data_IF_272757299370
#
_entry.id   IF_272757299370
#
_cell.length_a   1.000
_cell.length_b   1.000
_cell.length_c   1.000
_cell.angle_alpha   90.00
_cell.angle_beta   90.00
_cell.angle_gamma   90.00
#
_symmetry.space_group_name_H-M   'P 1'
#
loop_
_entity.id
_entity.type
_entity.pdbx_description
1 polymer ?
#
# COMPACT_ATOMS: atom_id res chain seq x y z
N UNK A 1 -46.02 -29.02 -9.82
CA UNK A 1 -45.29 -29.79 -10.71
C UNK A 1 -44.37 -31.32 -9.51
N UNK A 2 -44.32 -32.41 -10.19
CA UNK A 2 -43.86 -33.47 -9.26
C UNK A 2 -42.65 -33.52 -8.85
N UNK A 3 -41.55 -33.25 -7.62
CA UNK A 3 -40.38 -32.89 -7.01
C UNK A 3 -39.54 -33.97 -7.53
N UNK A 4 -38.69 -33.69 -8.15
CA UNK A 4 -37.55 -34.21 -9.08
C UNK A 4 -37.37 -35.67 -8.25
N UNK A 5 -36.85 -36.63 -8.40
CA UNK A 5 -36.52 -37.81 -7.59
C UNK A 5 -35.01 -37.89 -7.44
N UNK A 6 -34.19 -37.73 -6.11
CA UNK A 6 -32.94 -37.23 -5.86
C UNK A 6 -32.77 -38.73 -5.51
N UNK A 7 -31.23 -38.31 -6.15
CA UNK A 7 -30.10 -40.14 -5.56
C UNK A 7 -29.20 -39.72 -4.90
N UNK A 8 -29.09 -39.94 -3.85
CA UNK A 8 -27.55 -39.87 -2.80
C UNK A 8 -26.93 -40.83 -3.04
N UNK A 9 -25.11 -40.74 -3.22
CA UNK A 9 -24.28 -41.50 -2.47
C UNK A 9 -23.01 -40.85 -1.38
N UNK A 10 -22.98 -41.83 -0.69
CA UNK A 10 -22.40 -41.22 0.14
C UNK A 10 -20.70 -41.88 0.24
N UNK A 11 -19.62 -41.54 0.29
CA UNK A 11 -18.28 -42.07 0.30
C UNK A 11 -17.51 -41.32 1.52
N UNK A 12 -16.70 -42.33 2.11
CA UNK A 12 -15.76 -42.05 2.92
C UNK A 12 -14.42 -41.76 2.24
N UNK A 13 -13.86 -40.40 3.41
CA UNK A 13 -12.51 -40.24 2.39
C UNK A 13 -11.62 -40.53 3.03
N UNK A 14 -11.56 -40.64 4.14
CA UNK A 14 -10.47 -40.79 5.42
C UNK A 14 -11.19 -40.96 6.50
N UNK A 15 -10.26 -41.60 7.98
CA UNK A 15 -10.30 -40.81 9.21
C UNK A 15 -9.56 -39.39 9.65
N UNK A 16 -10.15 -38.79 10.46
CA UNK A 16 -9.65 -37.47 11.61
C UNK A 16 -8.36 -38.33 12.29
N UNK A 17 -7.69 -37.27 12.49
CA UNK A 17 -6.54 -37.72 13.98
C UNK A 17 -7.55 -38.32 14.71
N UNK A 18 -8.76 -38.45 15.35
CA UNK A 18 -9.64 -38.45 16.40
C UNK A 18 -10.42 -39.80 16.14
N UNK A 19 -9.84 -40.62 15.11
CA UNK A 19 -10.41 -41.64 14.30
C UNK A 19 -11.63 -41.29 13.99
N UNK A 20 -12.50 -40.18 13.84
CA UNK A 20 -13.84 -40.38 13.09
C UNK A 20 -13.62 -40.55 11.49
N UNK A 21 -14.31 -41.07 10.79
CA UNK A 21 -14.55 -40.79 9.33
C UNK A 21 -15.21 -39.70 9.26
N UNK A 22 -14.01 -39.39 7.96
CA UNK A 22 -14.74 -38.42 7.03
C UNK A 22 -15.98 -38.37 5.85
N UNK A 23 -16.83 -38.36 5.48
CA UNK A 23 -17.84 -38.65 4.94
C UNK A 23 -18.36 -37.14 4.13
N UNK A 24 -18.49 -38.08 3.39
CA UNK A 24 -19.35 -36.96 1.85
C UNK A 24 -20.36 -37.23 1.62
N UNK A 25 -21.78 -36.61 1.02
CA UNK A 25 -23.07 -37.13 0.12
C UNK A 25 -22.51 -36.48 -1.09
N UNK A 26 -22.85 -36.86 -2.23
CA UNK A 26 -23.43 -36.68 -3.84
C UNK A 26 -24.63 -36.86 -4.00
N UNK A 27 -24.77 -35.71 -4.67
CA UNK A 27 -26.27 -36.02 -5.59
C UNK A 27 -26.66 -35.86 -6.82
N UNK A 28 -27.43 -36.69 -7.66
CA UNK A 28 -27.88 -36.66 -8.55
C UNK A 28 -29.25 -36.64 -8.99
N UNK A 29 -30.21 -36.12 -9.92
CA UNK A 29 -31.38 -36.32 -10.57
C UNK A 29 -31.06 -37.12 -11.79
N UNK A 30 -30.36 -37.65 -12.71
CA UNK A 30 -30.31 -38.56 -13.53
C UNK A 30 -30.27 -40.33 -12.86
N UNK A 31 -29.65 -40.50 -11.81
CA UNK A 31 -29.64 -41.83 -11.51
C UNK A 31 -28.20 -42.24 -10.71
N UNK A 32 -28.65 -43.03 -9.42
CA UNK A 32 -27.74 -43.31 -8.43
C UNK A 32 -26.51 -43.73 -8.90
N UNK A 33 -25.90 -44.12 -9.72
CA UNK A 33 -24.89 -44.63 -10.90
C UNK A 33 -23.98 -43.63 -11.04
N UNK A 34 -25.08 -42.39 -11.53
CA UNK A 34 -23.92 -40.89 -11.75
C UNK A 34 -23.88 -40.30 -10.21
N UNK A 35 -24.55 -40.38 -9.43
CA UNK A 35 -24.00 -39.97 -8.24
C UNK A 35 -22.78 -40.50 -7.61
N UNK A 36 -22.98 -41.87 -7.76
CA UNK A 36 -21.54 -42.61 -7.58
C UNK A 36 -20.30 -42.08 -7.98
N UNK A 37 -20.75 -42.02 -9.19
CA UNK A 37 -19.59 -41.79 -10.52
C UNK A 37 -18.72 -40.13 -10.30
N UNK A 38 -19.53 -39.58 -9.65
CA UNK A 38 -19.26 -37.90 -8.86
C UNK A 38 -18.54 -38.11 -7.43
N UNK A 39 -19.32 -39.09 -6.74
CA UNK A 39 -18.16 -39.16 -5.09
C UNK A 39 -16.97 -39.81 -5.49
N UNK A 40 -16.61 -40.91 -6.84
CA UNK A 40 -15.64 -41.51 -7.10
C UNK A 40 -14.44 -40.69 -7.54
N UNK A 41 -14.89 -39.93 -8.68
CA UNK A 41 -14.04 -38.62 -9.32
C UNK A 41 -13.40 -37.89 -7.75
N UNK A 42 -14.22 -37.18 -7.39
CA UNK A 42 -14.31 -36.59 -5.90
C UNK A 42 -13.40 -37.52 -5.19
N UNK A 43 -13.71 -38.51 -5.23
CA UNK A 43 -12.44 -39.16 -3.49
C UNK A 43 -10.99 -39.53 -4.13
N UNK A 44 -11.25 -39.41 -5.70
CA UNK A 44 -9.67 -39.41 -6.42
C UNK A 44 -8.84 -38.41 -6.06
N UNK A 45 -9.62 -37.12 -6.54
CA UNK A 45 -9.14 -35.85 -6.54
C UNK A 45 -8.53 -35.46 -5.44
N UNK A 46 -9.13 -35.99 -4.32
CA UNK A 46 -9.11 -35.71 -2.62
C UNK A 46 -8.02 -36.39 -2.27
N UNK A 47 -7.82 -37.80 -2.82
CA UNK A 47 -6.90 -38.47 -2.34
C UNK A 47 -4.92 -37.44 -3.13
N UNK A 48 -5.25 -37.39 -4.33
CA UNK A 48 -4.21 -36.55 -5.23
C UNK A 48 -4.21 -35.35 -4.16
N UNK A 49 -5.12 -34.36 -3.97
CA UNK A 49 -4.64 -33.42 -3.44
C UNK A 49 -3.72 -33.57 -1.99
N UNK A 50 -4.50 -34.43 -1.39
CA UNK A 50 -3.91 -35.37 0.10
C UNK A 50 -2.28 -35.46 -0.02
N UNK A 51 -2.11 -35.69 -1.25
CA UNK A 51 -0.86 -36.41 -1.80
C UNK A 51 0.29 -35.13 -2.16
N UNK A 52 -0.16 -34.14 -3.14
CA UNK A 52 0.48 -33.46 -3.18
C UNK A 52 0.61 -31.80 -2.19
N UNK A 53 -0.36 -32.02 -1.06
CA UNK A 53 -0.82 -31.32 -0.16
C UNK A 53 -1.94 -30.53 -1.12
N UNK A 54 -2.70 -30.16 0.36
CA UNK A 54 -3.82 -29.34 -0.08
C UNK A 54 -3.76 -27.68 -0.84
N UNK A 55 -4.31 -27.43 -2.28
CA UNK A 55 -3.78 -26.41 -2.44
C UNK A 55 -4.43 -25.28 -1.44
N UNK A 56 -3.99 -24.54 -0.78
CA UNK A 56 -4.32 -23.87 0.44
C UNK A 56 -5.62 -22.75 -0.18
N UNK A 57 -6.71 -22.98 0.01
CA UNK A 57 -8.06 -22.15 -0.66
C UNK A 57 -7.18 -20.71 -0.01
N UNK A 58 -7.18 -20.23 -0.56
CA UNK A 58 -6.47 -18.83 -0.56
C UNK A 58 -7.35 -18.19 -0.43
N UNK A 59 -7.22 -17.39 0.43
CA UNK A 59 -8.68 -16.52 0.89
C UNK A 59 -8.67 -15.20 -0.20
N UNK A 60 -9.85 -15.05 -0.86
CA UNK A 60 -9.86 -14.37 -1.93
C UNK A 60 -10.32 -12.56 -1.24
N UNK A 61 -9.26 -11.90 -1.19
CA UNK A 61 -9.78 -10.63 -1.36
C UNK A 61 -9.58 -9.61 -2.36
N UNK A 62 -10.12 -8.42 -2.35
CA UNK A 62 -9.79 -7.29 -3.31
C UNK A 62 -8.74 -6.74 -3.07
N UNK A 63 -7.94 -5.92 -3.98
CA UNK A 63 -6.46 -5.21 -4.31
C UNK A 63 -7.47 -4.13 -2.88
N UNK A 64 -8.13 -3.51 -2.74
CA UNK A 64 -8.39 -2.40 -2.52
C UNK A 64 -8.72 -2.60 -0.99
N UNK A 65 -9.42 -3.57 -0.57
CA UNK A 65 -9.86 -3.85 0.63
C UNK A 65 -8.32 -4.47 1.76
N UNK A 66 -7.63 -5.07 0.55
CA UNK A 66 -6.38 -5.62 1.41
C UNK A 66 -5.45 -4.68 1.29
N UNK A 67 -5.36 -3.80 0.91
CA UNK A 67 -4.18 -2.79 0.58
C UNK A 67 -4.66 -1.49 2.06
N UNK A 68 -5.60 -1.24 1.85
CA UNK A 68 -6.45 -0.01 3.37
C UNK A 68 -5.63 -1.60 4.53
N UNK A 69 -6.19 -2.80 4.57
CA UNK A 69 -5.71 -3.47 6.09
C UNK A 69 -4.66 -3.74 5.94
N UNK A 70 -3.93 -3.42 5.35
CA UNK A 70 -2.19 -3.83 5.08
C UNK A 70 -1.58 -2.54 5.50
N UNK A 71 -1.79 -1.30 5.13
CA UNK A 71 -1.59 -0.06 5.26
C UNK A 71 -2.01 0.47 7.00
N UNK A 72 -3.27 -0.22 7.15
CA UNK A 72 -3.13 0.15 8.68
C UNK A 72 -2.70 -1.06 9.62
N UNK A 73 -2.37 -2.02 9.62
CA UNK A 73 -1.65 -3.11 10.33
C UNK A 73 -0.30 -2.53 10.36
N UNK A 74 0.57 -2.71 9.38
CA UNK A 74 2.03 -2.72 9.14
C UNK A 74 2.68 -1.14 8.86
N UNK A 75 2.10 -0.20 9.27
CA UNK A 75 2.17 1.50 8.63
C UNK A 75 1.55 2.44 9.90
N UNK A 76 -0.11 2.40 9.96
CA UNK A 76 -0.22 3.12 10.48
C UNK A 76 0.38 3.13 12.32
N UNK A 77 0.49 2.33 13.05
CA UNK A 77 0.98 2.02 14.03
C UNK A 77 2.86 2.58 14.69
N UNK A 78 3.43 2.46 13.50
CA UNK A 78 4.99 3.06 13.23
C UNK A 78 4.99 4.16 12.75
N UNK A 79 4.08 4.67 12.01
CA UNK A 79 4.62 6.63 12.03
C UNK A 79 3.36 7.37 11.76
N UNK A 80 4.32 8.61 12.57
CA UNK A 80 3.13 9.75 12.43
C UNK A 80 2.05 9.65 11.32
N UNK A 81 0.95 10.40 11.77
CA UNK A 81 -0.66 10.22 11.31
C UNK A 81 -0.56 11.57 9.96
N UNK A 82 0.36 12.31 9.63
CA UNK A 82 0.68 12.89 8.61
C UNK A 82 1.59 11.94 7.72
N UNK A 83 2.12 11.33 8.22
CA UNK A 83 3.42 10.22 7.08
C UNK A 83 2.43 9.53 6.87
N UNK A 84 1.25 8.75 7.48
CA UNK A 84 0.69 7.71 7.06
C UNK A 84 0.04 8.44 6.06
N UNK A 85 -0.70 9.03 6.45
CA UNK A 85 -1.78 9.82 5.02
C UNK A 85 -1.19 10.17 3.84
N UNK A 86 0.16 11.25 3.75
CA UNK A 86 0.36 11.57 3.21
C UNK A 86 1.30 10.92 1.96
N UNK A 87 2.19 10.26 2.75
CA UNK A 87 3.07 8.84 2.21
C UNK A 87 2.73 7.45 1.94
N UNK A 88 2.06 7.00 2.47
CA UNK A 88 0.98 5.71 2.07
C UNK A 88 0.05 5.46 1.91
N UNK A 89 -0.74 6.27 2.56
CA UNK A 89 -2.56 6.08 2.33
C UNK A 89 -2.96 6.91 0.78
N UNK A 90 -2.62 8.29 0.74
CA UNK A 90 -2.47 9.01 -0.28
C UNK A 90 -1.97 8.12 -1.79
N UNK A 91 -1.01 7.91 -1.96
CA UNK A 91 -0.79 7.55 -3.23
C UNK A 91 -1.52 5.92 -4.01
N UNK A 92 -1.61 5.31 -2.40
CA UNK A 92 -2.30 3.94 -2.68
C UNK A 92 -3.59 4.49 -3.04
N UNK A 93 -4.41 5.56 -2.58
CA UNK A 93 -5.75 5.69 -3.01
C UNK A 93 -5.58 6.66 -4.36
N UNK A 94 -4.65 6.91 -4.63
CA UNK A 94 -4.92 7.88 -5.80
C UNK A 94 -4.25 7.26 -7.36
N UNK A 95 -3.29 6.59 -6.67
CA UNK A 95 -2.61 5.54 -8.25
C UNK A 95 -2.85 3.96 -8.38
N UNK A 96 -3.11 3.50 -6.94
CA UNK A 96 -2.86 2.01 -6.91
C UNK A 96 -4.41 1.15 -6.92
N UNK A 97 -5.46 1.72 -6.13
CA UNK A 97 -6.97 1.60 -6.20
C UNK A 97 -7.13 1.99 -7.47
N UNK A 98 -7.14 2.81 -8.23
CA UNK A 98 -8.07 3.18 -9.47
C UNK A 98 -7.76 1.85 -10.23
N UNK A 99 -6.50 1.51 -10.53
CA UNK A 99 -5.90 0.66 -11.00
C UNK A 99 -6.38 -0.87 -11.11
N UNK A 100 -6.32 -1.39 -9.68
CA UNK A 100 -5.55 -2.28 -9.17
C UNK A 100 -7.39 -3.09 -8.01
N UNK A 101 -7.80 -2.19 -7.85
CA UNK A 101 -9.06 -1.77 -6.57
C UNK A 101 -9.68 -3.13 -6.97
N UNK A 102 -10.44 -3.40 -8.11
CA UNK A 102 -11.24 -4.69 -8.06
C UNK A 102 -10.82 -5.99 -8.06
N UNK A 103 -9.66 -5.62 -8.23
CA UNK A 103 -8.78 -6.75 -8.68
C UNK A 103 -8.14 -7.67 -7.30
N UNK A 104 -8.82 -9.24 -7.64
CA UNK A 104 -8.59 -10.30 -6.60
C UNK A 104 -7.30 -10.13 -6.47
N UNK A 105 -6.57 -10.02 -5.27
CA UNK A 105 -4.73 -9.72 -4.80
C UNK A 105 -4.51 -10.88 -5.81
N UNK A 106 -4.73 -12.61 -5.86
CA UNK A 106 -4.16 -13.73 -6.31
C UNK A 106 -4.25 -13.32 -8.10
N UNK A 107 -5.03 -12.54 -8.29
CA UNK A 107 -4.77 -12.69 -9.98
C UNK A 107 -4.16 -11.73 -10.46
N UNK A 108 -3.46 -10.78 -9.73
CA UNK A 108 -2.89 -9.85 -10.21
C UNK A 108 -1.47 -10.61 -10.63
N UNK A 109 -0.92 -10.35 -11.79
CA UNK A 109 0.14 -10.77 -12.93
C UNK A 109 1.13 -9.48 -13.01
N UNK A 110 2.49 -9.98 -13.03
CA UNK A 110 3.41 -8.91 -13.43
C UNK A 110 3.43 -8.54 -15.00
N UNK A 111 2.55 -9.18 -15.68
CA UNK A 111 2.30 -8.44 -17.16
C UNK A 111 1.61 -7.22 -16.63
N UNK A 112 0.16 -7.31 -15.76
CA UNK A 112 -0.52 -6.24 -15.53
C UNK A 112 0.07 -5.25 -14.81
N UNK A 113 0.98 -5.36 -13.86
CA UNK A 113 1.37 -4.31 -13.32
C UNK A 113 2.76 -3.74 -14.12
N UNK A 114 3.73 -4.52 -14.84
CA UNK A 114 4.20 -3.70 -15.79
C UNK A 114 3.64 -2.89 -17.07
N UNK A 115 2.42 -2.97 -17.42
CA UNK A 115 1.21 -2.36 -18.17
C UNK A 115 1.01 -1.16 -17.64
N UNK A 116 0.68 -1.42 -16.09
CA UNK A 116 0.72 0.03 -15.38
C UNK A 116 1.79 0.81 -15.15
N UNK A 117 2.31 0.56 -15.06
CA UNK A 117 3.98 1.66 -14.86
C UNK A 117 4.12 2.14 -16.62
N UNK A 118 3.88 1.21 -17.46
CA UNK A 118 3.92 1.76 -18.65
C UNK A 118 2.83 3.15 -19.12
N UNK A 119 1.88 2.55 -18.61
CA UNK A 119 0.86 3.66 -18.61
C UNK A 119 0.94 4.93 -17.95
N UNK A 120 1.56 5.05 -16.85
CA UNK A 120 2.00 6.36 -15.81
C UNK A 120 3.13 6.81 -16.15
N UNK A 121 3.83 6.19 -16.88
CA UNK A 121 5.45 6.98 -17.75
C UNK A 121 5.21 7.95 -18.17
N UNK A 122 5.91 8.94 -18.21
CA UNK A 122 5.65 10.12 -18.78
C UNK A 122 4.58 11.08 -18.57
N UNK A 123 3.71 10.42 -17.41
CA UNK A 123 2.73 11.35 -16.47
C UNK A 123 2.91 12.03 -15.34
N UNK A 124 3.98 11.14 -14.68
CA UNK A 124 4.57 11.28 -13.37
C UNK A 124 5.83 11.38 -13.22
N UNK A 125 6.68 11.50 -12.60
CA UNK A 125 7.91 11.27 -11.99
C UNK A 125 8.63 10.02 -11.99
N UNK A 126 9.84 9.80 -12.66
CA UNK A 126 10.17 8.22 -12.63
C UNK A 126 10.42 8.03 -10.76
N UNK A 127 10.67 8.95 -9.74
CA UNK A 127 10.55 8.82 -8.72
C UNK A 127 9.56 8.52 -7.91
N UNK A 128 7.95 9.19 -8.09
CA UNK A 128 6.98 8.91 -8.35
C UNK A 128 6.36 7.18 -8.01
N UNK A 129 7.13 6.87 -9.72
CA UNK A 129 5.90 5.74 -9.94
C UNK A 129 7.00 4.45 -9.28
N UNK A 130 8.54 4.86 -9.05
CA UNK A 130 9.29 3.85 -8.14
C UNK A 130 8.40 4.12 -6.53
N UNK A 131 7.83 4.88 -6.18
CA UNK A 131 7.39 4.99 -4.91
C UNK A 131 5.99 4.34 -4.89
N UNK A 132 5.14 4.39 -5.95
CA UNK A 132 4.05 3.57 -6.14
C UNK A 132 4.54 1.70 -6.16
N UNK A 133 5.27 1.59 -6.79
CA UNK A 133 5.59 0.43 -7.57
C UNK A 133 6.34 -0.41 -5.55
N UNK A 134 7.49 0.18 -5.25
CA UNK A 134 7.62 0.08 -4.08
C UNK A 134 6.45 -0.22 -3.16
N UNK A 135 5.31 0.76 -3.19
CA UNK A 135 4.18 0.26 -1.99
C UNK A 135 2.88 -0.42 -2.65
N UNK A 136 3.07 -1.11 -3.91
CA UNK A 136 2.40 -2.42 -4.17
C UNK A 136 2.99 -3.57 -4.41
N UNK A 137 4.42 -3.45 -3.97
CA UNK A 137 5.32 -4.49 -3.72
C UNK A 137 4.93 -4.79 -2.36
N UNK A 138 5.34 -4.13 -0.79
CA UNK A 138 4.64 -4.05 -0.10
C UNK A 138 3.76 -4.49 0.44
N UNK A 139 2.72 -4.31 -0.24
CA UNK A 139 1.17 -4.43 -0.16
C UNK A 139 1.00 -6.27 -0.40
N UNK A 140 1.66 -6.75 -1.74
CA UNK A 140 1.53 -8.11 -2.39
C UNK A 140 2.51 -9.25 -1.64
N UNK A 141 3.85 -8.55 -1.02
CA UNK A 141 4.33 -9.32 0.06
C UNK A 141 3.74 -9.32 1.29
N UNK A 142 3.32 -8.48 2.11
CA UNK A 142 2.32 -8.66 2.79
C UNK A 142 1.20 -9.58 2.59
N UNK A 143 0.78 -9.63 1.38
CA UNK A 143 -0.67 -10.61 1.32
C UNK A 143 0.09 -12.02 1.00
N UNK A 144 0.96 -12.26 0.00
CA UNK A 144 1.74 -13.77 0.00
C UNK A 144 1.61 -14.13 1.76
N UNK A 145 2.43 -13.27 3.07
CA UNK A 145 2.89 -13.46 4.08
C UNK A 145 1.50 -14.17 4.79
N UNK A 146 0.18 -13.58 4.38
CA UNK A 146 -0.91 -13.66 4.86
C UNK A 146 -1.74 -15.14 4.22
N UNK A 147 -1.24 -15.59 3.13
CA UNK A 147 -2.27 -16.05 2.47
C UNK A 147 -2.95 -15.87 1.59
N UNK A 148 -3.05 -14.67 1.12
CA UNK A 148 -3.71 -14.21 -0.42
C UNK A 148 -3.35 -14.52 -1.54
N UNK A 149 -2.21 -14.77 -1.67
CA UNK A 149 -1.35 -15.04 -2.66
C UNK A 149 -0.28 -16.33 -2.47
N UNK A 150 -0.28 -17.07 -3.80
CA UNK A 150 1.26 -17.90 -3.39
C UNK A 150 2.70 -17.23 -3.83
N UNK A 151 2.38 -16.38 -4.86
CA UNK A 151 3.77 -15.22 -5.41
C UNK A 151 3.63 -13.87 -5.09
N UNK A 152 4.32 -13.07 -5.02
CA UNK A 152 4.35 -11.75 -5.00
C UNK A 152 4.74 -11.66 -6.61
N UNK A 153 3.38 -11.22 -7.34
CA UNK A 153 3.96 -10.24 -9.04
C UNK A 153 4.34 -9.69 -9.01
N UNK A 154 5.12 -8.39 -7.64
CA UNK A 154 5.75 -7.48 -7.70
C UNK A 154 7.54 -7.72 -7.81
N UNK A 155 7.53 -9.00 -7.63
CA UNK A 155 8.44 -9.30 -7.12
C UNK A 155 9.60 -10.14 -8.06
N UNK A 156 8.64 -10.39 -9.58
CA UNK A 156 9.26 -10.63 -10.58
C UNK A 156 10.02 -9.82 -11.40
N UNK A 157 11.41 -10.38 -11.39
CA UNK A 157 12.58 -9.91 -12.32
C UNK A 157 12.40 -9.54 -13.88
N UNK A 158 10.88 -9.52 -14.03
CA UNK A 158 10.64 -9.26 -15.51
C UNK A 158 9.92 -7.67 -15.45
N UNK A 159 9.87 -7.06 -14.20
CA UNK A 159 9.41 -5.77 -14.29
C UNK A 159 10.85 -4.92 -14.29
N UNK A 160 10.35 -3.49 -15.15
CA UNK A 160 11.27 -2.75 -15.47
C UNK A 160 10.73 -1.09 -15.34
N UNK A 161 11.54 -0.55 -14.07
CA UNK A 161 10.84 0.54 -14.17
C UNK A 161 11.37 1.73 -15.09
N UNK A 162 11.19 2.95 -15.22
CA UNK A 162 11.58 3.98 -16.16
C UNK A 162 12.75 4.56 -15.37
N UNK A 163 14.18 4.57 -16.16
CA UNK A 163 15.55 5.04 -15.51
C UNK A 163 15.18 6.87 -15.04
N UNK A 164 15.92 6.86 -14.44
CA UNK A 164 16.09 8.57 -14.36
C UNK A 164 16.37 9.26 -15.48
N UNK A 165 16.04 10.58 -16.11
CA UNK A 165 16.28 11.18 -17.09
C UNK A 165 16.73 12.41 -16.55
N UNK A 166 18.15 13.19 -16.13
CA UNK A 166 18.47 14.20 -15.52
C UNK A 166 18.01 14.63 -14.63
N UNK A 167 18.83 14.19 -13.10
CA UNK A 167 18.52 15.14 -12.23
C UNK A 167 19.41 16.45 -12.44
N UNK A 168 18.18 17.49 -12.12
CA UNK A 168 18.09 19.04 -12.36
C UNK A 168 19.29 19.16 -10.76
N UNK A 169 20.37 19.38 -11.28
CA UNK A 169 21.63 19.61 -10.28
C UNK A 169 21.17 20.61 -9.24
N UNK A 170 20.74 20.39 -7.61
CA UNK A 170 20.81 21.41 -6.60
C UNK A 170 21.86 22.35 -6.52
N UNK A 171 22.04 23.44 -6.75
CA UNK A 171 22.74 24.83 -6.17
C UNK A 171 22.82 25.03 -5.39
N UNK A 172 23.77 25.40 -4.48
CA UNK A 172 23.29 26.47 -3.16
C UNK A 172 23.34 27.94 -3.88
N UNK A 173 22.78 28.44 -3.41
CA UNK A 173 23.06 30.32 -4.02
C UNK A 173 24.66 30.43 -4.29
N UNK A 174 24.53 31.21 -4.68
CA UNK A 174 25.66 32.14 -5.35
C UNK A 174 26.21 33.13 -4.06
N UNK A 175 26.87 33.96 -4.34
CA UNK A 175 26.51 35.13 -3.21
C UNK A 175 26.25 36.65 -3.88
N UNK A 176 25.86 36.20 -5.22
CA UNK A 176 25.32 37.22 -5.57
C UNK A 176 23.68 37.36 -5.54
N UNK A 177 23.15 35.53 -5.64
CA UNK A 177 21.91 35.40 -5.79
C UNK A 177 21.20 35.54 -4.02
N UNK A 178 22.65 35.41 -3.15
CA UNK A 178 22.05 35.24 -1.72
C UNK A 178 21.82 36.83 -1.51
N UNK A 179 22.65 38.14 -2.08
CA UNK A 179 22.81 38.84 -1.62
C UNK A 179 21.42 39.87 -2.17
N UNK A 180 20.87 39.39 -3.78
CA UNK A 180 20.01 39.93 -4.23
C UNK A 180 18.66 39.49 -3.23
N UNK A 181 18.92 38.31 -2.58
CA UNK A 181 17.29 38.08 -2.33
C UNK A 181 17.57 38.47 -0.88
N UNK A 182 18.72 38.66 -0.14
CA UNK A 182 18.67 39.35 1.19
C UNK A 182 18.07 40.93 1.21
N UNK A 183 18.72 41.34 0.50
CA UNK A 183 18.32 42.79 0.09
C UNK A 183 17.01 42.84 -0.74
N UNK A 184 15.83 42.14 -1.15
CA UNK A 184 14.45 41.92 -1.23
C UNK A 184 13.89 41.96 0.18
N UNK A 185 14.60 41.35 0.94
CA UNK A 185 13.91 40.16 2.04
C UNK A 185 13.72 41.17 3.13
N UNK A 186 15.34 42.14 3.51
CA UNK A 186 14.88 43.56 4.87
C UNK A 186 13.87 44.31 3.83
N UNK A 187 13.45 44.38 2.50
CA UNK A 187 12.41 45.86 2.20
C UNK A 187 11.37 44.85 2.44
N UNK A 188 11.36 43.92 2.84
CA UNK A 188 9.32 43.51 1.88
C UNK A 188 8.39 42.87 3.60
N UNK A 189 7.69 43.11 3.32
CA UNK A 189 6.98 43.33 5.04
C UNK A 189 7.38 41.64 5.67
N UNK A 190 7.10 40.69 4.98
CA UNK A 190 7.55 39.15 5.49
C UNK A 190 8.50 39.01 5.12
N UNK A 191 9.85 40.05 4.67
CA UNK A 191 11.79 39.33 4.85
C UNK A 191 11.91 38.60 5.79
N UNK A 192 11.29 39.13 7.10
CA UNK A 192 12.49 38.28 8.40
C UNK A 192 11.94 36.92 7.94
N UNK A 193 10.87 36.32 7.63
CA UNK A 193 10.82 34.63 7.70
C UNK A 193 11.66 33.61 6.73
N UNK A 194 12.40 34.83 5.04
CA UNK A 194 13.39 34.77 5.10
C UNK A 194 14.44 34.69 4.98
N UNK A 195 14.96 35.80 5.63
CA UNK A 195 16.18 36.06 6.78
C UNK A 195 16.70 35.14 7.36
N UNK A 196 15.41 34.67 8.42
CA UNK A 196 15.53 33.71 9.33
C UNK A 196 16.11 31.92 8.63
N UNK A 197 15.51 32.13 7.44
CA UNK A 197 15.19 30.49 6.40
C UNK A 197 17.01 30.65 5.96
N UNK A 198 17.35 32.13 5.41
CA UNK A 198 18.73 31.95 5.01
C UNK A 198 20.05 31.75 6.27
N UNK A 199 19.55 32.40 7.26
CA UNK A 199 20.73 32.59 8.00
C UNK A 199 21.03 30.98 8.63
N UNK A 200 19.41 30.37 9.04
CA UNK A 200 19.62 29.16 10.02
C UNK A 200 20.14 28.57 9.71
N UNK A 201 19.15 27.79 8.22
CA UNK A 201 19.04 26.79 7.17
C UNK A 201 17.77 25.86 7.68
N UNK A 202 17.02 26.06 9.05
CA UNK A 202 15.57 25.88 9.21
C UNK A 202 14.86 25.35 8.26
N UNK A 203 14.28 24.30 8.22
CA UNK A 203 12.73 24.39 6.94
C UNK A 203 11.94 24.75 7.93
N UNK A 204 11.11 25.45 6.55
CA UNK A 204 9.42 25.86 6.52
C UNK A 204 8.21 25.27 7.87
N UNK A 205 8.93 24.06 8.41
CA UNK A 205 8.02 23.82 9.43
C UNK A 205 8.20 24.20 10.89
N UNK A 206 9.97 24.16 10.80
CA UNK A 206 10.87 24.76 12.14
C UNK A 206 10.30 26.42 12.23
N UNK A 207 10.60 26.92 11.17
CA UNK A 207 10.49 28.36 11.01
C UNK A 207 9.30 28.84 11.74
N UNK A 208 7.38 27.74 10.41
CA UNK A 208 6.69 28.67 10.98
C UNK A 208 6.07 27.62 13.21
N UNK A 209 7.11 27.16 13.65
CA UNK A 209 6.84 26.96 14.97
C UNK A 209 7.77 27.00 15.69
N UNK A 210 8.42 28.73 15.19
CA UNK A 210 9.36 29.31 16.01
C UNK A 210 8.35 30.72 17.23
N UNK A 211 8.98 30.43 18.20
CA UNK A 211 8.10 31.27 19.30
C UNK A 211 9.19 32.57 19.61
N UNK A 212 8.99 33.65 19.66
CA UNK A 212 9.61 34.74 20.92
C UNK A 212 10.50 33.74 21.84
N UNK A 213 10.44 32.82 22.82
CA UNK A 213 10.84 32.14 23.70
C UNK A 213 12.08 31.53 23.51
N UNK A 214 12.05 30.82 21.85
CA UNK A 214 12.59 29.77 21.33
C UNK A 214 13.98 30.92 21.13
N UNK A 215 14.47 32.44 21.35
CA UNK A 215 15.22 33.28 21.11
C UNK A 215 15.96 33.73 22.49
N UNK A 216 17.30 33.20 22.38
CA UNK A 216 17.70 33.66 23.64
C UNK A 216 19.10 34.88 23.01
N UNK A 217 18.69 36.03 23.53
CA UNK A 217 19.49 37.05 22.77
C UNK A 217 20.74 37.35 23.93
N UNK A 218 20.41 37.40 25.30
CA UNK A 218 21.42 37.12 25.77
C UNK A 218 23.09 36.06 25.20
N UNK A 219 23.19 35.46 25.11
CA UNK A 219 23.56 34.11 24.21
C UNK A 219 23.59 34.25 22.72
N UNK A 220 22.79 34.58 21.93
CA UNK A 220 22.48 34.65 20.33
C UNK A 220 22.35 33.29 20.29
N UNK A 221 21.64 32.65 20.76
CA UNK A 221 20.99 30.97 20.35
C UNK A 221 19.63 31.03 20.19
N UNK A 222 19.26 30.38 18.53
CA UNK A 222 17.88 29.94 18.55
C UNK A 222 17.53 28.54 18.61
N UNK A 223 16.72 28.32 19.30
CA UNK A 223 16.30 27.03 19.96
C UNK A 223 15.30 26.74 18.69
N UNK A 224 15.44 25.57 18.04
CA UNK A 224 14.43 24.78 17.15
C UNK A 224 13.74 23.40 17.65
N UNK A 225 13.03 23.78 18.77
CA UNK A 225 11.98 22.82 19.21
C UNK A 225 11.11 21.84 18.54
N UNK A 226 10.16 22.54 17.53
CA UNK A 226 9.21 22.03 17.09
C UNK A 226 8.81 23.09 15.55
N UNK A 227 8.00 21.74 14.96
CA UNK A 227 7.91 22.29 13.79
C UNK A 227 5.97 22.29 13.80
N UNK A 228 5.84 23.13 13.10
CA UNK A 228 4.23 23.66 12.46
C UNK A 228 4.05 22.88 11.64
N UNK A 229 3.00 21.86 11.15
CA UNK A 229 2.53 21.37 10.21
C UNK A 229 1.09 21.59 10.20
N UNK A 230 0.92 21.32 8.63
CA UNK A 230 -0.99 21.33 8.52
C UNK A 230 -1.58 19.73 8.46
N UNK A 231 -2.71 19.83 9.01
CA UNK A 231 -3.37 18.27 9.35
C UNK A 231 -4.69 18.51 8.88
N UNK A 232 -5.38 17.87 8.06
CA UNK A 232 -6.53 17.65 7.62
C UNK A 232 -6.97 17.50 8.90
N UNK A 233 -8.32 18.22 9.29
CA UNK A 233 -9.25 17.68 10.38
C UNK A 233 -9.86 16.74 9.67
N UNK A 234 -10.27 15.76 10.86
CA UNK A 234 -11.17 14.38 10.28
C UNK A 234 -12.28 14.74 9.78
N UNK A 235 -12.97 14.37 8.50
CA UNK A 235 -13.96 14.54 8.37
C UNK A 235 -14.37 15.98 7.63
N UNK A 236 -13.63 16.80 7.34
CA UNK A 236 -13.33 18.11 6.65
C UNK A 236 -12.40 19.16 5.57
N UNK A 237 -12.88 19.72 5.57
CA UNK A 237 -12.14 20.93 4.19
C UNK A 237 -11.27 21.55 4.87
N UNK A 238 -11.35 21.85 6.01
CA UNK A 238 -10.58 22.99 7.18
C UNK A 238 -8.94 22.07 7.16
N UNK A 239 -7.95 22.47 6.62
CA UNK A 239 -6.70 22.07 7.56
C UNK A 239 -6.38 23.32 9.19
N UNK A 240 -5.78 22.19 10.14
CA UNK A 240 -5.38 22.73 11.34
C UNK A 240 -4.01 22.51 11.44
N UNK A 241 -3.37 23.67 12.07
CA UNK A 241 -1.34 23.72 12.16
C UNK A 241 -1.42 22.91 13.44
N UNK A 242 -0.48 21.90 13.22
CA UNK A 242 -0.04 21.34 14.33
C UNK A 242 1.19 21.18 14.92
N UNK A 243 1.72 21.28 16.14
CA UNK A 243 2.70 21.66 16.61
C UNK A 243 3.50 19.70 16.66
N UNK A 244 4.97 19.91 16.10
CA UNK A 244 4.67 18.21 15.65
C UNK A 244 6.79 18.20 16.50
#
# INVERSE_FOLDING_TARGET
MPAKKRYEYKIALGKKIDGTSIRKSFYSTKSKRDAKRKAEEYAETYKLNLLLGEPEKTKTITFEKWAIRCLELYKMPYVKANTYRDTYLAPVKRHLIPHFGKREVQAIQPAEIQAYINSINGKYAPETIKKDFNMLHFILQHAKEEGYCKENAAASSGIRLPKYHTVVAKHAFSPQEYNTTYEFAVNHPKGLAIMLLMETGCSRSELLGLRYEDFDAEHGYLHINQGLVAVSATGGKRRCWQTV
#
